data_IF_546372734559
#
_entry.id   IF_546372734559
#
_cell.length_a   1.000
_cell.length_b   1.000
_cell.length_c   1.000
_cell.angle_alpha   90.00
_cell.angle_beta   90.00
_cell.angle_gamma   90.00
#
_symmetry.space_group_name_H-M   'P 1'
#
loop_
_entity.id
_entity.type
_entity.pdbx_description
1 polymer ?
#
# COMPACT_ATOMS: atom_id res chain seq x y z
N UNK A 1 21.55 26.66 19.69
CA UNK A 1 21.87 25.24 20.59
C UNK A 1 21.60 24.14 19.15
N UNK A 2 22.58 24.19 18.14
CA UNK A 2 22.15 22.98 17.29
C UNK A 2 21.83 21.32 17.95
N UNK A 3 21.01 20.79 17.46
CA UNK A 3 21.00 19.67 17.91
C UNK A 3 20.00 18.80 16.22
N UNK A 4 21.34 18.30 15.51
CA UNK A 4 21.30 17.65 14.21
C UNK A 4 21.92 16.46 14.65
N UNK A 5 21.12 15.53 14.56
CA UNK A 5 21.55 14.04 14.25
C UNK A 5 20.64 12.90 14.34
N UNK A 6 20.13 12.49 13.02
CA UNK A 6 20.58 10.98 12.64
C UNK A 6 19.54 10.41 11.56
N UNK A 7 20.48 10.36 10.45
CA UNK A 7 19.72 9.29 9.04
C UNK A 7 20.90 8.62 8.86
N UNK A 8 20.75 7.47 9.22
CA UNK A 8 21.84 6.39 8.65
C UNK A 8 21.15 5.57 8.07
N UNK A 9 21.90 5.70 6.47
CA UNK A 9 21.27 4.29 5.90
C UNK A 9 21.91 2.95 6.02
N UNK A 10 21.20 2.33 5.13
CA UNK A 10 21.40 1.08 5.57
C UNK A 10 21.19 0.43 3.68
N UNK A 11 22.31 0.47 3.11
CA UNK A 11 22.73 -0.73 1.95
C UNK A 11 23.01 -1.62 2.64
N UNK A 12 23.13 -2.68 2.24
CA UNK A 12 24.09 -4.15 2.18
C UNK A 12 23.60 -5.28 1.57
N UNK A 13 24.26 -5.75 0.35
CA UNK A 13 24.46 -7.07 -0.18
C UNK A 13 24.53 -8.39 1.04
N UNK A 14 24.12 -9.36 0.49
CA UNK A 14 24.98 -10.64 0.83
C UNK A 14 25.07 -11.06 -0.57
N UNK A 15 26.14 -11.73 -0.61
CA UNK A 15 26.99 -13.22 -1.73
C UNK A 15 27.12 -14.14 -0.80
N UNK A 16 26.85 -15.63 -1.58
CA UNK A 16 28.30 -15.82 -1.46
C UNK A 16 27.83 -18.08 -1.95
N UNK A 17 27.57 -18.72 -3.05
CA UNK A 17 28.31 -19.89 -3.08
C UNK A 17 28.18 -21.09 -2.44
N UNK A 18 27.95 -22.18 -3.14
CA UNK A 18 28.49 -23.07 -3.42
C UNK A 18 27.23 -24.50 -4.00
N UNK A 19 27.39 -25.15 -4.84
CA UNK A 19 27.91 -26.02 -5.58
C UNK A 19 27.49 -27.82 -5.72
N UNK A 20 27.27 -28.29 -6.76
CA UNK A 20 27.21 -29.43 -6.77
C UNK A 20 26.96 -29.89 -8.49
N UNK A 21 27.86 -30.41 -9.41
CA UNK A 21 27.77 -31.03 -10.48
C UNK A 21 27.24 -32.49 -10.57
N UNK A 22 26.96 -32.94 -11.38
CA UNK A 22 27.29 -34.55 -12.15
C UNK A 22 25.89 -35.42 -12.41
N UNK A 23 25.64 -35.17 -13.90
CA UNK A 23 25.99 -36.23 -15.20
C UNK A 23 24.93 -37.37 -15.04
N UNK A 24 24.30 -37.97 -15.91
CA UNK A 24 24.15 -38.12 -17.40
C UNK A 24 23.57 -38.96 -17.60
N UNK A 25 22.92 -38.78 -18.90
CA UNK A 25 22.33 -40.18 -19.80
C UNK A 25 20.96 -40.05 -20.24
N UNK A 26 20.84 -39.56 -21.69
CA UNK A 26 20.62 -40.26 -22.93
C UNK A 26 18.70 -40.67 -22.84
N UNK A 27 18.30 -39.93 -23.75
CA UNK A 27 17.94 -41.17 -25.03
C UNK A 27 17.12 -40.19 -25.93
N UNK A 28 17.40 -39.84 -27.12
CA UNK A 28 16.77 -39.41 -28.34
C UNK A 28 15.54 -40.65 -28.80
N UNK A 29 14.49 -39.75 -29.33
CA UNK A 29 14.30 -39.75 -30.76
C UNK A 29 12.79 -39.21 -30.82
N UNK A 30 12.93 -38.56 -32.44
CA UNK A 30 11.58 -38.10 -33.23
C UNK A 30 10.56 -39.46 -33.36
N UNK A 31 8.87 -39.30 -33.70
CA UNK A 31 8.25 -39.47 -34.36
C UNK A 31 7.18 -38.01 -34.65
N UNK A 32 7.32 -37.46 -35.83
CA UNK A 32 5.87 -36.50 -35.78
C UNK A 32 5.15 -36.92 -36.86
N UNK A 33 3.45 -37.27 -36.54
CA UNK A 33 2.49 -36.92 -37.36
C UNK A 33 1.30 -36.16 -36.77
N UNK A 34 1.28 -34.68 -37.41
CA UNK A 34 0.52 -33.84 -37.58
C UNK A 34 -0.55 -34.43 -38.80
N UNK A 35 -1.83 -34.45 -38.18
CA UNK A 35 -2.81 -33.78 -39.35
C UNK A 35 -4.17 -33.54 -38.90
N UNK A 36 -4.71 -32.19 -38.33
CA UNK A 36 -5.61 -31.36 -38.89
C UNK A 36 -7.12 -31.87 -38.34
N UNK A 37 -7.24 -31.49 -36.84
CA UNK A 37 -8.86 -31.16 -36.94
C UNK A 37 -8.66 -29.56 -35.98
N UNK A 38 -9.94 -28.89 -36.55
CA UNK A 38 -9.49 -27.02 -37.00
C UNK A 38 -9.90 -26.42 -35.11
N UNK A 39 -9.41 -25.43 -35.73
CA UNK A 39 -9.35 -24.52 -34.01
C UNK A 39 -10.37 -23.57 -34.80
N UNK A 40 -11.64 -23.54 -33.70
CA UNK A 40 -11.95 -21.93 -33.38
C UNK A 40 -11.88 -21.83 -31.75
N UNK A 41 -11.14 -20.80 -31.72
CA UNK A 41 -10.81 -19.45 -30.64
C UNK A 41 -12.32 -19.02 -30.14
N UNK A 42 -13.50 -19.31 -29.08
CA UNK A 42 -13.78 -18.17 -28.49
C UNK A 42 -13.89 -18.35 -26.81
N UNK A 43 -13.20 -17.34 -26.15
CA UNK A 43 -13.96 -17.02 -24.78
C UNK A 43 -12.84 -17.58 -24.18
N UNK A 44 -11.39 -17.48 -23.43
CA UNK A 44 -10.92 -17.02 -22.51
C UNK A 44 -11.47 -16.24 -21.10
N UNK A 45 -12.80 -16.77 -20.41
CA UNK A 45 -13.47 -15.98 -19.43
C UNK A 45 -12.58 -16.46 -18.30
N UNK A 46 -11.65 -15.49 -18.07
CA UNK A 46 -10.75 -15.65 -17.28
C UNK A 46 -11.77 -16.11 -15.70
N UNK A 47 -11.67 -17.09 -15.18
CA UNK A 47 -12.33 -17.90 -13.71
C UNK A 47 -11.76 -16.58 -12.40
N UNK A 48 -13.10 -16.53 -12.61
CA UNK A 48 -13.12 -15.36 -10.79
C UNK A 48 -12.20 -16.07 -9.72
N UNK A 49 -10.91 -15.12 -9.24
CA UNK A 49 -10.01 -15.60 -8.55
C UNK A 49 -11.48 -15.77 -6.91
N UNK A 50 -11.04 -17.66 -6.55
CA UNK A 50 -11.88 -18.25 -6.11
C UNK A 50 -11.31 -17.82 -4.59
N UNK A 51 -12.47 -16.85 -3.91
CA UNK A 51 -12.74 -16.29 -2.58
C UNK A 51 -12.29 -17.70 -1.53
N UNK A 52 -11.47 -18.36 -1.40
CA UNK A 52 -10.89 -19.93 -0.52
C UNK A 52 -11.48 -18.29 0.60
N UNK A 53 -12.81 -18.61 1.74
CA UNK A 53 -12.89 -18.15 2.93
C UNK A 53 -11.16 -18.75 3.62
N UNK A 54 -10.44 -17.50 4.41
CA UNK A 54 -9.42 -17.63 4.90
C UNK A 54 -9.91 -18.11 6.71
N UNK A 55 -9.55 -19.61 6.36
CA UNK A 55 -10.17 -20.05 7.73
C UNK A 55 -9.26 -19.45 8.46
N UNK A 56 -9.54 -18.73 9.87
CA UNK A 56 -8.51 -17.73 10.44
C UNK A 56 -7.93 -16.56 10.03
N UNK A 57 -8.67 -16.01 8.94
CA UNK A 57 -7.92 -14.56 8.63
C UNK A 57 -7.97 -13.49 9.74
N UNK A 58 -7.09 -12.30 9.57
CA UNK A 58 -7.31 -11.24 10.54
C UNK A 58 -8.49 -10.14 9.49
N UNK A 59 -9.07 -9.23 10.44
CA UNK A 59 -9.76 -8.64 9.63
C UNK A 59 -9.16 -6.40 10.22
N UNK A 60 -8.51 -6.28 9.28
CA UNK A 60 -8.25 -5.19 9.34
C UNK A 60 -9.19 -3.73 8.81
N UNK A 61 -9.34 -3.08 9.68
CA UNK A 61 -10.30 -1.70 9.39
C UNK A 61 -9.53 -0.70 8.88
N UNK A 62 -9.82 0.08 7.88
CA UNK A 62 -8.90 0.87 7.44
C UNK A 62 -9.87 2.35 6.81
N UNK A 63 -9.68 3.31 7.80
CA UNK A 63 -9.84 4.26 7.48
C UNK A 63 -9.59 5.24 6.60
N UNK A 64 -10.03 5.67 5.97
CA UNK A 64 -9.81 6.15 4.25
C UNK A 64 -9.35 7.89 5.06
N UNK A 65 -9.29 9.22 3.83
CA UNK A 65 -9.22 10.20 3.43
C UNK A 65 -10.32 11.16 3.58
N UNK A 66 -10.96 10.71 2.91
CA UNK A 66 -12.47 11.00 3.04
C UNK A 66 -13.75 10.57 3.96
N UNK A 67 -13.15 9.64 5.07
CA UNK A 67 -13.50 9.41 6.64
C UNK A 67 -14.33 7.67 6.05
N UNK A 68 -14.55 7.35 4.86
CA UNK A 68 -15.21 5.90 4.73
C UNK A 68 -13.69 4.94 5.41
N UNK A 69 -14.53 4.02 5.91
CA UNK A 69 -14.53 2.82 6.67
C UNK A 69 -14.53 1.25 6.27
N UNK A 70 -13.30 0.73 5.20
CA UNK A 70 -13.06 -0.42 4.74
C UNK A 70 -12.48 -1.86 5.83
N UNK A 71 -13.36 -2.64 5.87
CA UNK A 71 -12.52 -4.07 6.03
C UNK A 71 -11.96 -4.80 5.59
N UNK A 72 -10.77 -5.10 5.50
CA UNK A 72 -10.04 -6.09 4.80
C UNK A 72 -9.52 -7.10 5.47
N UNK A 73 -9.94 -8.39 4.82
CA UNK A 73 -9.26 -10.05 5.23
C UNK A 73 -8.30 -10.19 4.41
N UNK A 74 -7.11 -10.32 5.50
CA UNK A 74 -5.50 -10.78 5.38
C UNK A 74 -5.82 -12.11 6.07
N UNK A 75 -4.30 -13.14 6.00
CA UNK A 75 -3.90 -14.12 6.17
C UNK A 75 -2.77 -13.70 7.74
N UNK A 76 -3.68 -14.28 8.87
CA UNK A 76 -2.82 -14.48 9.89
C UNK A 76 -1.42 -13.93 10.43
N UNK A 77 -0.78 -14.98 9.25
CA UNK A 77 0.70 -13.82 9.51
C UNK A 77 1.01 -13.06 8.33
N UNK A 78 -0.09 -12.26 7.44
CA UNK A 78 0.20 -11.59 6.47
C UNK A 78 1.52 -10.20 7.51
N UNK A 79 2.14 -9.89 6.06
CA UNK A 79 2.80 -8.99 6.60
C UNK A 79 2.14 -7.80 6.08
N UNK A 80 3.12 -6.42 6.66
CA UNK A 80 2.09 -5.07 6.47
C UNK A 80 1.95 -4.70 4.92
N UNK A 81 3.05 -5.27 4.14
CA UNK A 81 3.33 -5.19 2.81
C UNK A 81 1.38 -5.94 1.90
N UNK A 82 0.84 -6.75 2.32
CA UNK A 82 0.01 -7.44 1.86
C UNK A 82 -1.59 -6.67 2.51
N UNK A 83 -1.19 -6.19 3.64
CA UNK A 83 -2.78 -5.01 3.69
C UNK A 83 -2.51 -4.16 2.88
N UNK A 84 -1.50 -3.13 2.78
CA UNK A 84 -1.00 -2.31 1.99
C UNK A 84 -1.06 -2.28 0.33
N UNK A 85 -1.01 -3.39 0.03
CA UNK A 85 -1.30 -3.72 -1.52
C UNK A 85 -2.92 -3.69 -1.49
N UNK A 86 -3.35 -4.66 -1.05
CA UNK A 86 -4.91 -4.28 -1.00
C UNK A 86 -5.82 -3.32 -0.97
N UNK A 87 -4.93 -2.31 -0.34
CA UNK A 87 -5.46 -0.88 -0.16
C UNK A 87 -5.32 -0.13 -1.34
N UNK A 88 -4.22 -0.53 -1.80
CA UNK A 88 -3.61 0.27 -3.28
C UNK A 88 -4.92 -0.31 -4.61
N UNK A 89 -4.85 -1.49 -4.49
CA UNK A 89 -5.64 -2.02 -5.48
C UNK A 89 -7.08 -1.34 -5.33
N UNK A 90 -7.50 -1.18 -3.82
CA UNK A 90 -9.07 -0.69 -3.82
C UNK A 90 -9.11 0.94 -4.12
N UNK A 91 -8.13 1.62 -3.42
CA UNK A 91 -8.07 3.12 -4.24
C UNK A 91 -7.61 3.40 -5.62
N UNK A 92 -7.09 2.25 -6.22
CA UNK A 92 -6.65 2.23 -7.74
C UNK A 92 -5.65 3.52 -7.85
N UNK A 93 -5.08 3.74 -6.91
CA UNK A 93 -4.18 4.73 -6.43
C UNK A 93 -2.79 4.12 -7.64
N UNK A 94 -1.97 5.13 -8.26
CA UNK A 94 -0.69 4.74 -9.28
C UNK A 94 0.28 5.18 -8.58
N UNK A 95 0.31 6.81 -7.74
CA UNK A 95 1.11 7.34 -7.10
C UNK A 95 1.15 6.61 -5.83
N UNK A 96 1.15 5.59 -5.22
CA UNK A 96 1.25 5.05 -3.80
C UNK A 96 2.51 4.94 -3.05
N UNK A 97 3.82 5.77 -3.83
CA UNK A 97 4.82 5.80 -2.75
C UNK A 97 4.74 7.35 -1.87
N UNK A 98 3.52 8.10 -1.95
CA UNK A 98 3.14 9.02 -1.20
C UNK A 98 2.19 8.91 0.03
N UNK A 99 1.69 7.43 0.14
CA UNK A 99 0.76 7.33 1.12
C UNK A 99 1.40 6.27 2.11
N UNK A 100 1.26 5.98 3.05
CA UNK A 100 1.13 4.90 3.87
C UNK A 100 0.01 4.64 5.20
N UNK A 101 0.44 3.39 5.64
CA UNK A 101 -1.06 2.99 6.52
C UNK A 101 -0.11 3.81 8.33
N UNK A 102 -1.25 4.31 9.15
CA UNK A 102 -0.59 4.47 10.17
C UNK A 102 -1.61 3.44 11.40
N UNK A 103 -0.83 2.99 12.35
CA UNK A 103 -1.83 2.80 13.49
C UNK A 103 -1.51 3.67 15.11
N UNK A 104 -2.19 3.33 16.04
CA UNK A 104 -2.07 3.51 16.98
C UNK A 104 -1.45 2.64 17.87
N UNK A 105 -0.66 2.77 18.67
CA UNK A 105 0.73 1.37 19.59
C UNK A 105 0.25 1.40 20.87
N UNK A 106 -0.01 0.34 21.45
CA UNK A 106 -0.15 0.74 22.98
C UNK A 106 -0.09 1.95 24.04
N UNK A 107 0.91 2.71 23.67
CA UNK A 107 1.28 4.04 24.28
C UNK A 107 0.59 4.84 23.30
N UNK A 108 -0.45 4.83 22.98
CA UNK A 108 -1.34 6.30 22.59
C UNK A 108 -0.53 7.04 21.62
N UNK A 109 0.72 6.49 20.67
CA UNK A 109 1.74 6.72 20.10
C UNK A 109 1.15 6.65 18.40
N UNK A 110 1.16 7.28 17.50
CA UNK A 110 0.99 6.93 16.04
C UNK A 110 2.36 6.16 15.46
N UNK A 111 1.52 5.30 14.91
CA UNK A 111 2.93 4.38 14.39
C UNK A 111 2.78 4.25 12.50
N UNK A 112 3.60 4.21 12.20
CA UNK A 112 3.65 3.97 10.32
C UNK A 112 4.05 2.21 10.53
N UNK A 113 3.06 1.78 9.37
CA UNK A 113 3.41 0.35 9.33
C UNK A 113 4.08 -0.08 8.10
N UNK A 114 5.07 -0.98 8.91
CA UNK A 114 6.18 -1.26 8.38
C UNK A 114 5.55 -2.65 7.31
N UNK A 115 5.94 -2.17 6.11
CA UNK A 115 5.63 -3.41 5.19
C UNK A 115 6.34 -5.01 5.35
N UNK A 116 7.59 -4.31 5.90
CA UNK A 116 8.40 -5.87 6.23
C UNK A 116 7.82 -7.12 7.36
N UNK A 117 7.34 -6.49 8.29
CA UNK A 117 6.43 -6.77 9.17
C UNK A 117 5.53 -7.68 9.46
N UNK A 118 4.97 -8.50 10.34
CA UNK A 118 4.18 -9.24 10.41
C UNK A 118 2.81 -8.32 10.96
N UNK A 119 1.71 -7.92 11.08
CA UNK A 119 0.65 -6.81 10.92
C UNK A 119 0.33 -7.17 12.76
N UNK A 120 0.42 -8.39 13.19
CA UNK A 120 0.30 -8.89 14.25
C UNK A 120 1.08 -8.73 15.15
N UNK A 121 2.63 -8.72 14.90
CA UNK A 121 3.92 -8.38 15.35
C UNK A 121 3.71 -6.91 16.04
N UNK A 122 3.71 -6.01 15.12
CA UNK A 122 3.56 -4.50 15.08
C UNK A 122 2.29 -3.80 15.70
N UNK A 123 1.63 -4.28 15.49
CA UNK A 123 -0.38 -4.15 15.74
C UNK A 123 -0.47 -4.95 16.55
N UNK A 124 -0.23 -4.26 18.54
CA UNK A 124 -1.17 -4.44 19.61
C UNK A 124 -2.58 -4.66 19.68
N UNK A 125 -2.95 -3.68 19.35
CA UNK A 125 -4.55 -3.36 19.30
C UNK A 125 -5.37 -3.48 18.42
N UNK A 126 -6.21 -4.70 18.94
CA UNK A 126 -7.25 -5.35 18.45
C UNK A 126 -7.73 -6.95 18.88
N UNK A 127 -8.52 -7.36 18.16
CA UNK A 127 -9.58 -7.35 17.34
C UNK A 127 -11.01 -6.06 17.48
N UNK A 128 -11.23 -5.28 16.12
CA UNK A 128 -10.87 -5.40 14.70
C UNK A 128 -9.42 -4.71 15.09
N UNK A 129 -8.29 -4.33 14.11
CA UNK A 129 -7.37 -4.09 13.79
C UNK A 129 -7.41 -2.23 13.00
N UNK A 130 -7.35 -1.79 13.97
CA UNK A 130 -7.59 -0.77 12.82
C UNK A 130 -6.14 0.49 11.81
N UNK A 131 -6.61 1.01 11.40
CA UNK A 131 -5.54 1.54 10.44
C UNK A 131 -5.89 2.74 9.83
N UNK A 132 -5.38 3.86 9.59
CA UNK A 132 -5.87 5.25 8.99
C UNK A 132 -4.67 4.97 7.56
N UNK A 133 -5.03 5.33 7.11
CA UNK A 133 -4.84 5.74 5.33
C UNK A 133 -4.19 7.06 5.35
N UNK A 134 -3.28 7.44 5.13
CA UNK A 134 -2.67 8.75 5.55
C UNK A 134 -1.58 9.48 4.75
N UNK A 135 -0.94 10.26 4.29
CA UNK A 135 0.27 11.25 2.92
C UNK A 135 1.03 10.68 4.35
N UNK A 136 2.15 10.63 3.66
CA UNK A 136 3.33 9.46 4.75
C UNK A 136 4.46 10.99 3.99
N UNK A 137 4.66 11.18 2.66
CA UNK A 137 5.64 12.32 2.13
C UNK A 137 4.54 13.42 1.71
N UNK A 138 4.80 14.18 1.67
CA UNK A 138 4.36 15.64 1.03
C UNK A 138 5.67 16.09 -0.05
N UNK A 139 5.20 16.35 -1.04
CA UNK A 139 5.53 17.40 -2.09
C UNK A 139 5.89 18.57 -2.35
N UNK A 140 7.24 19.20 -1.68
CA UNK A 140 7.47 20.85 -2.07
C UNK A 140 6.50 21.48 -3.46
N UNK A 141 6.52 20.63 -4.28
CA UNK A 141 5.80 21.18 -5.83
C UNK A 141 4.47 20.08 -5.76
N UNK A 142 3.51 20.90 -6.12
CA UNK A 142 1.92 20.11 -6.07
C UNK A 142 1.96 19.77 -7.95
N UNK A 143 3.03 20.25 -8.89
CA UNK A 143 3.32 19.88 -9.79
C UNK A 143 3.41 18.06 -10.90
N UNK A 144 4.43 18.08 -9.15
CA UNK A 144 4.34 16.80 -9.34
C UNK A 144 3.91 15.83 -9.08
N UNK A 145 2.71 16.08 -8.35
CA UNK A 145 1.52 14.74 -8.72
C UNK A 145 0.85 14.94 -10.15
N UNK A 146 0.97 14.03 -10.63
CA UNK A 146 0.43 13.58 -11.97
C UNK A 146 -1.26 13.19 -11.94
N UNK A 147 -1.38 12.53 -11.28
CA UNK A 147 -2.83 11.86 -10.63
C UNK A 147 -3.61 12.56 -10.10
N UNK A 148 -5.04 12.37 -10.62
CA UNK A 148 -6.01 13.41 -10.24
C UNK A 148 -6.57 13.10 -8.62
N UNK A 149 -6.54 11.70 -8.43
CA UNK A 149 -7.00 11.21 -7.22
C UNK A 149 -5.91 11.63 -6.49
N UNK A 150 -4.25 11.48 -6.85
CA UNK A 150 -3.36 11.44 -5.72
C UNK A 150 -3.54 13.32 -5.18
N UNK A 151 -3.98 14.05 -6.49
CA UNK A 151 -3.85 15.99 -6.04
C UNK A 151 -5.30 15.94 -4.97
N UNK A 152 -6.30 15.20 -5.35
CA UNK A 152 -7.67 14.96 -4.50
C UNK A 152 -7.53 14.40 -3.05
N UNK A 153 -6.34 13.19 -2.71
CA UNK A 153 -6.43 12.58 -1.82
C UNK A 153 -5.50 13.78 -0.73
N UNK A 154 -4.76 14.29 -1.74
CA UNK A 154 -3.63 15.46 -0.61
C UNK A 154 -4.23 16.25 -0.35
N UNK A 155 -5.68 17.29 -0.84
CA UNK A 155 -6.30 18.21 -0.22
C UNK A 155 -6.51 17.83 0.89
N UNK A 156 -7.44 16.80 0.48
CA UNK A 156 -8.17 15.56 1.31
C UNK A 156 -7.50 15.74 3.11
N UNK A 157 -6.32 14.96 3.08
CA UNK A 157 -5.32 15.25 3.90
C UNK A 157 -5.21 16.91 4.10
N UNK A 158 -4.74 17.74 4.13
CA UNK A 158 -4.49 18.88 3.97
C UNK A 158 -5.62 19.92 5.46
N UNK A 159 -6.63 19.83 4.30
CA UNK A 159 -7.90 20.06 5.32
C UNK A 159 -7.62 19.50 6.30
N UNK A 160 -8.02 18.18 6.47
CA UNK A 160 -7.57 17.30 8.22
C UNK A 160 -6.91 18.10 8.88
N UNK A 161 -5.42 18.10 8.58
CA UNK A 161 -4.28 18.64 9.16
C UNK A 161 -4.51 20.03 9.83
N UNK A 162 -4.93 20.76 8.83
CA UNK A 162 -5.33 22.42 9.00
C UNK A 162 -6.59 22.22 10.46
N UNK A 163 -7.27 21.15 9.79
CA UNK A 163 -8.49 21.05 11.32
C UNK A 163 -7.89 20.87 12.72
N UNK A 164 -7.23 19.71 12.45
CA UNK A 164 -6.29 19.21 13.23
C UNK A 164 -5.35 20.53 14.30
N UNK A 165 -5.12 21.22 13.61
CA UNK A 165 -4.21 21.99 13.99
C UNK A 165 -2.65 21.82 14.00
N UNK A 166 -2.23 20.79 13.47
CA UNK A 166 -0.70 20.67 12.74
C UNK A 166 -0.12 21.41 11.67
N UNK A 167 -0.80 21.76 10.87
CA UNK A 167 -0.01 23.12 9.99
C UNK A 167 -0.89 24.86 10.90
N UNK A 168 0.00 24.78 11.07
CA UNK A 168 0.39 26.56 11.27
C UNK A 168 0.26 27.30 10.07
N UNK A 169 -1.26 27.72 10.11
CA UNK A 169 -1.59 29.03 8.89
C UNK A 169 -1.08 30.25 9.35
N UNK A 170 -0.38 31.09 8.44
CA UNK A 170 -0.54 32.56 8.88
C UNK A 170 -1.78 32.82 8.64
N UNK A 171 -2.00 34.26 9.37
CA UNK A 171 -3.59 34.89 9.48
C UNK A 171 -3.82 35.28 8.10
N UNK A 172 -5.01 34.89 7.68
CA UNK A 172 -5.18 35.30 5.99
C UNK A 172 -5.07 34.27 5.55
N UNK A 173 -4.52 33.57 4.98
CA UNK A 173 -4.04 32.07 4.16
C UNK A 173 -5.10 30.88 4.76
N UNK A 174 -5.78 31.32 5.68
CA UNK A 174 -6.82 30.23 6.13
C UNK A 174 -8.06 30.58 5.96
N UNK A 175 -8.55 31.61 5.14
CA UNK A 175 -9.38 32.56 4.60
C UNK A 175 -9.19 32.23 3.31
N UNK A 176 -8.14 32.65 2.45
CA UNK A 176 -7.88 32.35 1.17
C UNK A 176 -7.84 30.52 0.72
N UNK A 177 -7.33 29.61 1.18
CA UNK A 177 -7.76 28.35 1.60
C UNK A 177 -9.14 27.78 1.43
N UNK A 178 -9.96 28.55 1.86
CA UNK A 178 -11.40 27.73 2.24
C UNK A 178 -11.96 28.42 1.36
N UNK A 179 -11.50 29.64 0.50
CA UNK A 179 -12.96 30.13 -0.33
C UNK A 179 -11.92 29.48 -1.95
N UNK A 180 -11.07 29.04 -2.35
CA UNK A 180 -10.34 28.50 -2.84
C UNK A 180 -10.91 27.01 -3.31
N UNK A 181 -11.03 26.09 -2.14
CA UNK A 181 -11.74 25.14 -1.69
C UNK A 181 -13.12 24.97 -1.94
N UNK A 182 -13.94 26.69 -1.70
CA UNK A 182 -15.16 26.53 -2.25
C UNK A 182 -15.36 27.30 -3.82
N UNK A 183 -14.64 27.56 -4.24
CA UNK A 183 -14.26 27.92 -5.89
C UNK A 183 -14.08 26.41 -6.69
N UNK A 184 -13.52 25.63 -6.28
CA UNK A 184 -13.41 24.12 -6.99
C UNK A 184 -14.64 23.55 -6.42
N UNK A 185 -15.64 24.20 -7.24
CA UNK A 185 -17.06 22.97 -7.93
C UNK A 185 -16.93 22.40 -9.22
#
# INVERSE_FOLDING_TARGET
MASSRFIRFFSRRHTKTQAAILNDDNNNNHHSKSKFLFNTKTDLIEKPQSIIPIKNGLVCTVVFLDGEDVNFEVDRKALGKNLYDKVIAHTKLVESAYFGLQFTDTHNVTQWLDSTKSIKKQCKIGPPYTFRFRVKFYTSDPLNLHDELTRYLFVLQLKDDIHAGKLDCPSGTDIELAALSMQGK
#
